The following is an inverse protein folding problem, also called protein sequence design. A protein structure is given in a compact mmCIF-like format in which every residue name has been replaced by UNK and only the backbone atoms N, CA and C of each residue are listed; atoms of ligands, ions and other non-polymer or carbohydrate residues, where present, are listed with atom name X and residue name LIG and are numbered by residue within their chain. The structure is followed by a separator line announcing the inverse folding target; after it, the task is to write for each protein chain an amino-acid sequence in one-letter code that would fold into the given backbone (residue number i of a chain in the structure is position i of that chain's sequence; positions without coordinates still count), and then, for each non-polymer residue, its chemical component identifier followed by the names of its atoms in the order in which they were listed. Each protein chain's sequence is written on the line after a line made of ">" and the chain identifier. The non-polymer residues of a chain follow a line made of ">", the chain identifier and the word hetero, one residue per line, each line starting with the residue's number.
data_IF_874900555862
#
_entry.id   IF_874900555862
#
_cell.length_a   1.000
_cell.length_b   1.000
_cell.length_c   1.000
_cell.angle_alpha   90.00
_cell.angle_beta   90.00
_cell.angle_gamma   90.00
#
_symmetry.space_group_name_H-M   'P 1'
#
loop_
_entity.id
_entity.type
_entity.pdbx_description
1 polymer ?
#
# COMPACT_ATOMS: atom_id res chain seq x y z
N UNK A 1 -32.40 25.86 -60.93
CA UNK A 1 -31.46 27.09 -62.13
C UNK A 1 -32.55 28.12 -61.10
N UNK A 2 -32.20 28.51 -60.20
CA UNK A 2 -31.06 29.42 -59.42
C UNK A 2 -30.75 30.07 -58.37
N UNK A 3 -29.43 29.96 -56.98
CA UNK A 3 -28.93 30.64 -56.47
C UNK A 3 -29.64 32.17 -56.06
N UNK A 4 -29.76 32.79 -55.32
CA UNK A 4 -28.38 32.73 -54.33
C UNK A 4 -29.06 33.65 -52.96
N UNK A 5 -28.81 33.27 -51.40
CA UNK A 5 -27.99 34.22 -50.28
C UNK A 5 -28.88 35.59 -50.36
N UNK A 6 -29.58 36.09 -49.05
CA UNK A 6 -28.65 37.31 -48.53
C UNK A 6 -28.83 36.89 -46.71
N UNK A 7 -27.33 37.04 -46.38
CA UNK A 7 -26.85 36.72 -44.77
C UNK A 7 -27.40 37.77 -43.96
N UNK A 8 -28.42 37.13 -42.74
CA UNK A 8 -27.90 38.57 -41.38
C UNK A 8 -27.55 37.82 -40.62
N UNK A 9 -26.25 38.47 -39.66
CA UNK A 9 -25.27 37.81 -38.76
C UNK A 9 -26.12 38.07 -37.47
N UNK A 10 -26.75 37.31 -36.69
CA UNK A 10 -26.51 37.87 -35.40
C UNK A 10 -25.61 37.00 -33.97
N UNK A 11 -24.65 37.60 -33.80
CA UNK A 11 -24.58 37.37 -32.88
C UNK A 11 -24.79 37.87 -31.62
N UNK A 12 -25.05 36.29 -30.64
CA UNK A 12 -25.22 35.82 -29.29
C UNK A 12 -23.74 35.40 -29.08
N UNK A 13 -23.44 36.48 -28.64
CA UNK A 13 -21.71 36.05 -27.24
C UNK A 13 -22.44 35.34 -25.85
N UNK A 14 -22.47 33.98 -26.31
CA UNK A 14 -22.54 32.97 -25.39
C UNK A 14 -21.74 33.02 -24.19
N UNK A 15 -22.04 34.07 -23.40
CA UNK A 15 -20.98 33.85 -21.72
C UNK A 15 -21.00 32.45 -21.27
N UNK A 16 -19.76 32.03 -21.54
CA UNK A 16 -19.47 30.81 -21.15
C UNK A 16 -18.36 30.82 -19.48
N UNK A 17 -19.61 30.98 -18.83
CA UNK A 17 -19.82 30.77 -17.35
C UNK A 17 -18.46 29.54 -17.07
N UNK A 18 -17.04 29.83 -17.17
CA UNK A 18 -16.15 28.63 -16.77
C UNK A 18 -16.58 28.87 -14.92
N UNK A 19 -17.19 28.13 -14.95
CA UNK A 19 -17.40 27.24 -13.20
C UNK A 19 -15.58 26.32 -13.19
N UNK A 20 -15.02 27.67 -12.76
CA UNK A 20 -13.37 27.11 -12.44
C UNK A 20 -13.82 25.83 -10.75
N UNK A 21 -14.24 24.91 -10.85
CA UNK A 21 -14.21 23.57 -10.21
C UNK A 21 -12.87 23.98 -9.48
N UNK A 22 -12.46 24.83 -8.83
CA UNK A 22 -11.61 24.11 -7.78
C UNK A 22 -12.24 23.09 -7.23
N UNK A 23 -11.55 22.00 -7.67
CA UNK A 23 -11.50 20.72 -6.79
C UNK A 23 -10.54 20.49 -5.82
N UNK A 24 -11.37 21.86 -4.35
CA UNK A 24 -10.66 21.39 -3.51
C UNK A 24 -10.55 19.48 -3.18
N UNK A 25 -9.94 19.06 -2.80
CA UNK A 25 -9.56 17.74 -2.73
C UNK A 25 -10.13 17.68 -1.26
N UNK A 26 -11.55 17.65 -1.65
CA UNK A 26 -12.47 16.47 -0.31
C UNK A 26 -12.09 15.14 -0.54
N UNK A 27 -11.15 15.30 0.30
CA UNK A 27 -10.46 13.54 0.98
C UNK A 27 -11.70 13.90 2.00
N UNK A 28 -13.36 13.34 2.22
CA UNK A 28 -14.26 13.63 3.45
C UNK A 28 -13.84 11.70 3.66
N UNK A 29 -13.05 11.28 4.68
CA UNK A 29 -13.20 11.40 5.44
C UNK A 29 -14.47 10.75 6.00
N UNK A 30 -14.63 9.76 5.06
CA UNK A 30 -16.24 8.74 5.46
C UNK A 30 -16.17 7.43 6.07
N UNK A 31 -14.96 7.09 5.65
CA UNK A 31 -14.72 5.53 5.80
C UNK A 31 -13.25 5.68 6.85
N UNK A 32 -12.82 6.51 7.26
CA UNK A 32 -11.44 6.49 8.51
C UNK A 32 -12.56 5.81 9.48
N UNK A 33 -11.80 5.11 10.60
CA UNK A 33 -12.38 4.76 11.64
C UNK A 33 -13.19 5.64 12.31
N UNK A 34 -14.60 5.48 12.38
CA UNK A 34 -15.49 6.62 13.69
C UNK A 34 -14.47 5.61 14.90
N UNK A 35 -13.71 6.38 15.51
CA UNK A 35 -12.90 6.11 16.87
C UNK A 35 -11.41 5.58 16.68
N UNK A 36 -10.44 6.64 15.95
CA UNK A 36 -9.21 6.90 17.33
C UNK A 36 -9.61 7.81 17.26
N UNK A 37 -10.39 7.81 17.71
CA UNK A 37 -10.72 9.55 19.16
C UNK A 37 -10.04 9.42 20.11
N UNK A 38 -9.29 8.63 20.45
CA UNK A 38 -8.38 8.02 21.84
C UNK A 38 -6.71 7.98 21.00
N UNK A 39 -5.77 8.71 21.12
CA UNK A 39 -4.61 8.42 21.10
C UNK A 39 -3.70 7.32 21.74
N UNK A 40 -4.79 6.58 22.07
CA UNK A 40 -4.10 4.97 23.32
C UNK A 40 -4.76 3.95 22.93
N UNK A 41 -5.28 4.02 22.01
CA UNK A 41 -5.77 2.28 21.51
C UNK A 41 -5.47 2.01 20.15
N UNK A 42 -4.94 0.92 20.04
CA UNK A 42 -3.81 0.40 19.07
C UNK A 42 -4.05 -0.89 18.27
N UNK A 43 -5.46 -1.35 18.73
CA UNK A 43 -6.45 -2.71 18.58
C UNK A 43 -6.11 -2.09 16.97
N UNK A 44 -6.52 -3.71 16.35
CA UNK A 44 -6.47 -4.00 14.87
C UNK A 44 -7.96 -4.23 14.43
N UNK A 45 -9.03 -3.09 14.47
CA UNK A 45 -10.34 -3.61 14.21
C UNK A 45 -10.54 -3.96 12.78
N UNK A 46 -10.99 -4.55 12.54
CA UNK A 46 -11.92 -5.18 11.37
C UNK A 46 -13.80 -4.87 10.96
N UNK A 47 -13.87 -3.98 9.50
CA UNK A 47 -14.88 -3.53 9.57
C UNK A 47 -15.75 -4.00 8.84
N UNK A 48 -15.01 -4.95 8.09
CA UNK A 48 -15.27 -6.01 6.65
C UNK A 48 -14.31 -7.15 6.59
N UNK A 49 -14.99 -8.52 5.85
CA UNK A 49 -14.07 -9.10 5.43
C UNK A 49 -13.25 -9.12 4.64
N UNK A 50 -13.00 -8.13 3.43
CA UNK A 50 -12.09 -8.10 2.56
C UNK A 50 -11.88 -6.57 2.14
N UNK A 51 -10.43 -6.45 1.29
CA UNK A 51 -10.54 -5.44 0.78
C UNK A 51 -11.65 -5.44 -0.97
N UNK A 52 -12.26 -3.89 -0.60
CA UNK A 52 -13.22 -3.87 -1.97
C UNK A 52 -12.03 -2.84 -3.00
N UNK A 53 -12.47 -3.04 -4.73
CA UNK A 53 -11.59 -2.14 -5.58
C UNK A 53 -11.80 -0.91 -5.26
N UNK A 54 -12.54 -0.34 -4.32
CA UNK A 54 -12.22 0.99 -3.69
C UNK A 54 -11.35 1.61 -2.65
N UNK A 55 -11.00 0.07 -2.04
CA UNK A 55 -9.94 0.08 -0.79
C UNK A 55 -8.68 -0.04 -1.57
N UNK A 56 -8.25 -0.80 -2.91
CA UNK A 56 -7.31 -0.53 -3.62
C UNK A 56 -6.58 0.47 -4.01
N UNK A 57 -8.19 0.80 -4.99
CA UNK A 57 -7.87 2.21 -5.58
C UNK A 57 -7.33 3.19 -4.34
N UNK A 58 -7.74 3.33 -2.97
CA UNK A 58 -7.26 4.64 -2.23
C UNK A 58 -6.20 4.44 -1.82
N UNK A 59 -5.81 2.87 -1.69
CA UNK A 59 -3.93 2.93 -1.30
C UNK A 59 -3.39 3.27 -2.06
N UNK A 60 -3.63 2.82 -3.47
CA UNK A 60 -2.68 3.35 -4.78
C UNK A 60 -2.79 4.84 -4.39
N UNK A 61 -4.07 5.73 -4.16
CA UNK A 61 -3.74 7.17 -4.13
C UNK A 61 -2.94 7.75 -2.91
N UNK A 62 -2.83 6.91 -1.86
CA UNK A 62 -2.52 7.14 -0.59
C UNK A 62 -1.02 7.10 -0.83
N UNK A 63 -0.22 5.91 -1.21
CA UNK A 63 1.28 5.58 -1.81
C UNK A 63 1.51 6.74 -2.79
N UNK A 64 0.91 7.04 -3.50
CA UNK A 64 1.39 7.96 -4.78
C UNK A 64 1.35 9.56 -4.21
N UNK A 65 0.59 9.87 -2.67
CA UNK A 65 0.69 10.83 -2.06
C UNK A 65 2.24 11.13 -1.18
N UNK A 66 2.20 9.81 -0.60
CA UNK A 66 3.27 10.14 0.50
C UNK A 66 4.66 9.73 -0.11
N UNK A 67 4.81 9.31 -1.58
CA UNK A 67 5.80 9.39 -2.89
C UNK A 67 5.75 10.70 -3.41
N UNK A 68 5.11 11.19 -3.66
CA UNK A 68 5.28 13.09 -4.11
C UNK A 68 5.46 13.80 -2.87
N UNK A 69 5.39 13.18 -1.70
CA UNK A 69 6.05 14.25 -0.68
C UNK A 69 7.20 14.17 -0.39
N UNK A 70 7.66 12.94 -0.80
CA UNK A 70 9.57 12.58 -1.05
C UNK A 70 10.12 13.17 -2.29
N UNK A 71 9.27 13.22 -3.43
CA UNK A 71 9.43 13.87 -4.77
C UNK A 71 9.58 15.31 -4.49
N UNK A 72 8.94 15.95 -3.50
CA UNK A 72 8.80 17.51 -3.24
C UNK A 72 9.68 17.72 -2.39
N UNK A 73 11.21 16.62 -1.76
CA UNK A 73 12.18 16.82 -0.96
C UNK A 73 11.35 17.08 0.53
N UNK A 74 10.22 16.87 1.12
CA UNK A 74 9.58 17.26 2.18
C UNK A 74 10.11 16.13 3.61
N UNK A 75 10.71 14.88 3.02
CA UNK A 75 10.99 14.36 3.76
C UNK A 75 12.14 13.43 3.38
N UNK A 76 12.86 12.36 3.66
CA UNK A 76 13.84 11.46 3.31
C UNK A 76 14.14 10.31 3.63
N UNK A 77 13.31 9.78 4.93
CA UNK A 77 13.22 8.48 5.79
C UNK A 77 11.77 8.26 5.56
N UNK A 78 11.56 7.08 6.16
CA UNK A 78 10.22 6.64 6.20
C UNK A 78 9.90 7.23 8.06
N UNK A 79 10.39 7.42 8.43
CA UNK A 79 9.94 8.20 9.98
C UNK A 79 9.65 9.39 9.50
N UNK A 80 10.54 10.02 9.16
CA UNK A 80 10.44 11.77 8.48
C UNK A 80 9.07 11.95 7.99
N UNK A 81 8.77 10.96 6.90
CA UNK A 81 7.86 11.13 6.40
C UNK A 81 6.56 10.69 6.78
N UNK A 82 6.25 9.63 7.81
CA UNK A 82 5.35 9.21 8.02
C UNK A 82 4.93 10.32 9.23
N UNK A 83 5.77 11.21 9.64
CA UNK A 83 5.50 11.78 10.71
C UNK A 83 5.05 13.05 10.35
N UNK A 84 5.78 13.33 9.23
CA UNK A 84 5.47 14.57 8.23
C UNK A 84 3.43 14.87 8.12
N UNK A 85 2.60 16.10 8.38
CA UNK A 85 1.30 16.08 8.23
C UNK A 85 1.13 16.09 6.77
N UNK A 86 2.24 16.95 6.33
CA UNK A 86 1.54 17.30 4.79
C UNK A 86 2.19 16.11 3.81
N UNK A 87 2.92 15.09 4.05
CA UNK A 87 3.23 13.65 3.32
C UNK A 87 2.18 12.66 3.93
N UNK A 88 1.94 12.54 5.31
CA UNK A 88 0.74 11.43 5.56
C UNK A 88 -0.46 12.33 6.16
N UNK A 89 -1.43 12.15 5.76
CA UNK A 89 -2.61 12.82 6.63
C UNK A 89 -3.24 12.37 7.68
N UNK A 90 -2.24 11.25 8.12
CA UNK A 90 -2.44 10.45 9.18
C UNK A 90 -2.32 10.48 10.38
N UNK A 91 -0.67 11.22 10.43
CA UNK A 91 0.99 11.56 11.10
C UNK A 91 -0.01 12.01 12.39
N UNK A 92 -0.76 13.35 12.59
CA UNK A 92 -1.62 13.59 13.78
C UNK A 92 -2.01 13.30 14.62
N UNK A 93 -2.87 11.26 13.98
CA UNK A 93 -3.55 10.88 14.81
C UNK A 93 -2.98 9.50 15.37
N UNK A 94 -1.83 9.18 14.74
CA UNK A 94 -0.60 8.15 15.07
C UNK A 94 -0.38 8.23 16.73
N UNK A 95 -1.20 7.02 17.34
CA UNK A 95 -0.78 7.04 19.22
C UNK A 95 0.77 6.99 19.43
N UNK A 96 1.06 7.07 20.48
CA UNK A 96 2.41 6.97 21.01
C UNK A 96 3.07 5.86 21.09
N UNK A 97 4.55 5.14 20.52
CA UNK A 97 4.73 4.36 20.76
C UNK A 97 4.68 3.47 19.17
N UNK A 98 4.39 4.29 18.68
CA UNK A 98 4.66 3.85 16.51
C UNK A 98 6.09 4.40 15.92
N UNK A 99 6.75 3.95 15.79
CA UNK A 99 8.62 4.03 15.61
C UNK A 99 8.31 4.75 14.18
N UNK A 100 7.28 4.12 13.12
CA UNK A 100 7.33 4.70 12.06
C UNK A 100 8.83 4.78 10.90
N UNK A 101 9.03 3.12 11.26
CA UNK A 101 10.68 2.75 10.53
C UNK A 101 10.09 1.63 9.65
N UNK A 102 11.31 1.75 8.87
CA UNK A 102 10.79 0.47 7.95
C UNK A 102 12.41 0.18 6.99
N UNK A 103 12.79 -0.43 6.59
CA UNK A 103 14.19 -0.69 5.75
C UNK A 103 13.03 -0.57 4.63
N UNK A 104 13.85 -1.63 3.67
CA UNK A 104 13.74 -1.51 2.14
C UNK A 104 12.64 -2.66 1.73
N UNK A 105 12.33 -3.64 2.29
CA UNK A 105 12.24 -4.86 2.31
C UNK A 105 10.88 -4.77 3.14
N UNK A 106 11.01 -4.19 4.60
CA UNK A 106 9.78 -4.01 5.23
C UNK A 106 9.18 -2.97 4.78
N UNK A 107 9.30 -1.57 4.08
CA UNK A 107 8.17 -1.10 3.49
C UNK A 107 7.41 -1.05 2.71
N UNK A 108 7.06 -2.29 1.94
CA UNK A 108 6.26 -2.61 1.46
C UNK A 108 4.80 -3.16 2.09
N UNK A 109 5.20 -3.84 3.53
CA UNK A 109 4.17 -4.92 3.99
C UNK A 109 4.29 -3.40 4.95
N UNK A 110 4.64 -2.67 5.35
CA UNK A 110 4.73 -1.55 6.06
C UNK A 110 3.93 -0.30 6.01
N UNK A 111 3.82 0.01 4.69
CA UNK A 111 2.73 0.90 3.89
C UNK A 111 1.60 0.18 4.00
N UNK A 112 1.36 -0.98 3.75
CA UNK A 112 -0.16 -1.42 3.43
C UNK A 112 -0.79 -2.02 4.40
N UNK A 113 0.33 -2.25 5.70
CA UNK A 113 0.01 -2.48 7.11
C UNK A 113 -0.30 -1.16 7.63
N UNK A 114 0.13 -0.41 7.39
CA UNK A 114 -0.24 0.98 7.73
C UNK A 114 -1.70 1.58 7.37
N UNK A 115 -1.79 1.49 6.29
CA UNK A 115 -2.78 2.12 5.57
C UNK A 115 -3.93 1.23 5.96
N UNK A 116 -4.24 -0.26 5.86
CA UNK A 116 -4.87 -1.70 6.50
C UNK A 116 -4.96 -1.17 7.89
N UNK A 117 -4.65 -1.21 8.85
CA UNK A 117 -4.71 -0.72 9.90
C UNK A 117 -5.75 0.45 10.18
N UNK A 118 -5.56 1.56 9.87
CA UNK A 118 -5.88 2.78 9.42
C UNK A 118 -7.47 3.01 8.80
N UNK A 119 -7.97 2.36 8.24
CA UNK A 119 -8.63 1.77 7.40
C UNK A 119 -9.78 0.83 7.85
N UNK A 120 -9.45 0.01 8.93
CA UNK A 120 -10.21 -1.43 9.73
C UNK A 120 -10.13 -2.44 8.52
N UNK A 121 -9.08 -2.49 7.11
CA UNK A 121 -9.24 -3.80 6.83
C UNK A 121 -8.85 -5.33 7.06
N UNK A 122 -8.75 -6.08 6.30
CA UNK A 122 -7.76 -7.06 6.59
C UNK A 122 -6.67 -7.10 6.25
N UNK A 123 -5.73 -7.73 7.04
CA UNK A 123 -4.19 -7.83 6.57
C UNK A 123 -3.55 -9.37 6.79
N UNK A 124 -2.96 -9.81 6.18
CA UNK A 124 -1.85 -10.39 6.44
C UNK A 124 -0.73 -11.06 5.39
N UNK A 125 0.53 -11.77 6.08
CA UNK A 125 1.57 -11.48 5.09
C UNK A 125 2.73 -12.96 5.60
N UNK A 126 3.45 -13.15 4.44
CA UNK A 126 4.76 -14.15 5.07
C UNK A 126 5.28 -13.86 5.64
N UNK A 127 5.81 -14.49 7.23
CA UNK A 127 6.73 -14.03 7.68
C UNK A 127 7.55 -15.07 8.25
N UNK A 128 8.16 -16.23 7.00
CA UNK A 128 8.43 -17.04 6.56
C UNK A 128 9.26 -17.61 5.14
N UNK A 129 9.95 -17.93 4.94
CA UNK A 129 10.29 -18.99 3.54
C UNK A 129 11.35 -19.18 3.71
N UNK A 130 11.71 -20.56 3.08
CA UNK A 130 13.02 -21.33 2.83
C UNK A 130 13.69 -21.38 1.14
N UNK A 131 14.28 -21.54 1.12
CA UNK A 131 15.07 -22.12 -0.06
C UNK A 131 14.40 -23.20 -0.96
N UNK A 132 13.66 -23.42 -1.96
CA UNK A 132 13.88 -24.65 -2.34
C UNK A 132 15.10 -25.55 -2.53
N UNK A 133 14.89 -26.91 -2.23
CA UNK A 133 16.28 -28.25 -2.20
C UNK A 133 16.52 -28.22 -3.64
N UNK A 134 17.94 -27.50 -3.81
CA UNK A 134 18.46 -27.71 -4.82
C UNK A 134 19.58 -28.68 -4.48
N UNK A 135 20.63 -29.15 -5.80
CA UNK A 135 21.97 -29.80 -5.30
C UNK A 135 23.40 -28.98 -4.82
N UNK A 136 22.56 -27.56 -5.27
CA UNK A 136 24.01 -26.58 -5.28
C UNK A 136 23.80 -25.85 -3.30
N UNK A 137 22.20 -26.39 -2.90
CA UNK A 137 22.11 -25.52 -1.54
C UNK A 137 21.18 -24.35 -1.79
N UNK A 138 21.68 -23.45 -0.71
CA UNK A 138 21.29 -21.83 -0.03
C UNK A 138 22.07 -21.68 0.61
N UNK A 139 23.25 -20.43 1.08
CA UNK A 139 23.65 -20.16 2.06
C UNK A 139 23.01 -19.40 2.64
N UNK A 140 22.52 -18.58 2.03
CA UNK A 140 21.56 -17.20 2.05
C UNK A 140 20.16 -17.50 1.39
N UNK A 141 18.98 -17.36 1.88
CA UNK A 141 18.13 -17.28 1.33
C UNK A 141 17.58 -16.68 0.22
N UNK A 142 18.07 -14.98 0.83
CA UNK A 142 17.91 -13.60 0.11
C UNK A 142 18.08 -14.03 -1.47
N UNK A 143 19.38 -14.84 -1.90
CA UNK A 143 20.07 -15.00 -2.92
C UNK A 143 19.80 -16.56 -3.59
N UNK A 144 18.57 -17.51 -2.90
CA UNK A 144 18.54 -18.17 -3.75
C UNK A 144 18.87 -18.82 -4.91
N UNK A 145 18.85 -20.10 -5.61
CA UNK A 145 18.93 -19.87 -6.90
C UNK A 145 17.89 -19.94 -7.66
N UNK A 146 16.48 -20.83 -7.13
CA UNK A 146 15.94 -21.41 -7.42
C UNK A 146 14.50 -20.57 -6.89
N UNK A 147 14.63 -19.63 -5.95
CA UNK A 147 13.83 -18.77 -5.42
C UNK A 147 13.47 -19.84 -4.25
N UNK A 148 12.24 -19.29 -3.20
CA UNK A 148 12.29 -19.79 -2.10
C UNK A 148 10.55 -20.50 -1.81
N UNK A 149 10.40 -20.81 -1.29
CA UNK A 149 8.76 -21.24 -0.61
C UNK A 149 8.29 -20.96 0.21
N UNK A 150 7.07 -20.32 0.70
CA UNK A 150 6.14 -20.01 1.83
C UNK A 150 6.36 -21.21 2.66
N UNK A 151 6.47 -20.76 4.11
CA UNK A 151 6.62 -21.71 5.31
C UNK A 151 5.68 -21.35 6.22
N UNK A 152 5.57 -20.32 6.31
CA UNK A 152 4.35 -19.80 7.86
C UNK A 152 3.94 -17.97 6.76
N UNK A 153 2.65 -17.73 7.44
CA UNK A 153 2.24 -16.73 7.09
C UNK A 153 1.54 -16.33 8.57
N UNK A 154 1.50 -15.20 8.36
CA UNK A 154 0.74 -14.31 9.95
C UNK A 154 -0.48 -13.39 9.13
N UNK A 155 -2.04 -13.99 9.93
CA UNK A 155 -2.68 -12.84 9.62
C UNK A 155 -3.40 -11.97 11.05
N UNK A 156 -3.89 -11.50 10.40
CA UNK A 156 -4.39 -9.87 11.29
C UNK A 156 -5.57 -10.26 11.90
N UNK A 157 -6.02 -11.26 12.69
CA UNK A 157 -7.79 -12.12 13.38
C UNK A 157 -7.79 -11.49 14.76
N UNK A 158 -8.36 -10.61 14.86
CA UNK A 158 -9.17 -10.54 16.52
C UNK A 158 -9.92 -12.05 16.76
N UNK A 159 -9.55 -12.08 18.17
CA UNK A 159 -10.04 -13.34 18.27
C UNK A 159 -10.80 -13.52 19.97
N UNK A 160 -11.71 -14.35 19.58
CA UNK A 160 -13.08 -14.27 21.26
C UNK A 160 -12.43 -14.54 21.98
N UNK A 161 -12.32 -13.84 23.52
CA UNK A 161 -12.13 -14.35 24.29
C UNK A 161 -12.95 -14.26 25.59
N UNK A 162 -13.95 -15.22 25.82
CA UNK A 162 -14.79 -14.87 26.54
C UNK A 162 -16.09 -14.62 25.62
N UNK A 163 -16.65 -13.08 26.72
CA UNK A 163 -17.31 -12.46 26.07
C UNK A 163 -16.95 -11.02 25.94
N UNK A 164 -15.66 -10.70 25.19
CA UNK A 164 -14.99 -10.06 24.62
C UNK A 164 -14.36 -10.45 23.41
N UNK A 165 -13.72 -9.17 22.45
CA UNK A 165 -12.77 -9.57 21.51
C UNK A 165 -11.61 -8.80 21.98
N UNK A 166 -10.37 -9.73 21.78
CA UNK A 166 -9.14 -9.34 21.82
C UNK A 166 -8.70 -8.79 20.34
N UNK A 167 -8.44 -8.20 20.37
CA UNK A 167 -8.07 -6.90 18.51
C UNK A 167 -6.56 -7.61 18.85
N UNK A 168 -5.89 -7.99 17.40
CA UNK A 168 -4.64 -8.15 17.46
C UNK A 168 -3.91 -5.58 17.61
N UNK A 169 -2.75 -6.36 18.10
CA UNK A 169 -1.88 -4.81 19.14
C UNK A 169 -1.01 -4.42 17.33
N UNK A 170 -1.70 -3.28 16.84
CA UNK A 170 -1.27 -2.87 15.63
C UNK A 170 0.27 -1.93 15.77
N UNK A 171 0.74 -1.46 17.07
CA UNK A 171 2.26 -1.35 17.22
C UNK A 171 3.17 -2.31 17.19
N UNK A 172 2.79 -3.68 18.07
CA UNK A 172 3.25 -4.56 17.88
C UNK A 172 3.46 -5.18 16.43
N UNK A 173 2.43 -5.45 16.07
CA UNK A 173 2.49 -6.14 14.15
C UNK A 173 4.05 -4.76 13.48
N UNK A 174 3.66 -3.70 13.48
CA UNK A 174 4.10 -2.97 12.68
C UNK A 174 5.19 -2.48 12.92
N UNK A 175 5.67 -1.91 14.45
CA UNK A 175 7.22 -1.87 14.97
C UNK A 175 8.20 -3.65 15.14
N UNK A 176 7.26 -4.54 15.00
CA UNK A 176 8.10 -5.09 15.48
C UNK A 176 7.84 -6.82 14.55
N UNK A 177 6.84 -7.06 14.32
CA UNK A 177 6.17 -8.66 13.62
C UNK A 177 7.05 -8.00 12.35
N UNK A 178 6.67 -7.34 11.39
CA UNK A 178 7.05 -6.96 9.95
C UNK A 178 8.77 -6.32 10.13
N UNK A 179 8.93 -5.83 10.82
CA UNK A 179 10.54 -5.55 11.03
C UNK A 179 11.61 -6.50 11.24
N UNK A 180 11.19 -7.77 12.11
CA UNK A 180 11.79 -8.77 12.64
C UNK A 180 11.36 -10.31 11.71
N UNK A 181 10.27 -9.71 11.07
CA UNK A 181 10.17 -11.18 9.94
C UNK A 181 10.08 -11.12 8.70
N UNK A 182 10.47 -9.76 7.94
CA UNK A 182 10.70 -9.61 6.46
C UNK A 182 11.74 -9.40 6.28
N UNK A 183 12.33 -10.05 5.21
CA UNK A 183 13.42 -9.72 3.87
C UNK A 183 13.47 -9.72 3.04
N UNK A 184 14.11 -9.65 2.22
CA UNK A 184 13.99 -9.53 0.67
C UNK A 184 13.99 -10.90 -0.11
N UNK A 185 14.45 -11.80 0.92
CA UNK A 185 13.61 -13.48 0.34
C UNK A 185 12.52 -13.55 0.43
N UNK A 186 11.34 -13.14 1.18
CA UNK A 186 10.15 -12.66 0.69
C UNK A 186 9.68 -12.35 -0.23
N UNK A 187 10.41 -11.51 -0.97
CA UNK A 187 10.17 -11.53 -2.59
C UNK A 187 10.62 -12.16 -3.58
N UNK A 188 11.27 -13.22 -3.25
CA UNK A 188 12.30 -14.26 -4.24
C UNK A 188 11.13 -15.08 -4.40
N UNK A 189 10.20 -15.43 -4.52
CA UNK A 189 9.13 -16.78 -4.20
C UNK A 189 9.06 -17.26 -5.41
N UNK A 190 9.08 -18.65 -5.59
CA UNK A 190 9.39 -19.73 -7.06
C UNK A 190 7.64 -19.78 -7.33
N UNK A 191 7.50 -19.69 -8.50
CA UNK A 191 6.17 -19.46 -9.01
C UNK A 191 5.05 -21.15 -9.07
N UNK A 192 6.27 -22.19 -8.68
CA UNK A 192 5.64 -23.50 -7.82
C UNK A 192 5.01 -23.79 -6.99
N UNK A 193 3.79 -23.97 -6.76
CA UNK A 193 3.26 -23.50 -5.28
C UNK A 193 2.57 -22.15 -4.99
N UNK A 194 2.68 -21.35 -5.33
CA UNK A 194 2.42 -19.86 -5.14
C UNK A 194 0.87 -19.94 -4.94
N UNK A 195 0.39 -20.74 -4.96
CA UNK A 195 -1.26 -20.65 -4.56
C UNK A 195 -1.86 -22.04 -4.01
N UNK A 196 -0.85 -22.48 -3.30
CA UNK A 196 -1.35 -24.10 -2.36
C UNK A 196 -2.06 -22.60 -1.26
N UNK A 197 -3.31 -23.79 -0.44
CA UNK A 197 -4.45 -23.70 0.12
C UNK A 197 -3.84 -23.33 1.44
N UNK A 198 -3.16 -21.95 1.40
CA UNK A 198 -2.43 -21.65 2.90
C UNK A 198 -0.83 -21.15 3.24
N UNK A 199 -0.55 -21.60 2.19
CA UNK A 199 1.45 -20.65 2.13
C UNK A 199 1.25 -20.09 0.81
N UNK A 200 0.20 -19.79 0.24
CA UNK A 200 0.47 -18.64 -1.63
C UNK A 200 1.52 -17.73 -1.10
N UNK A 201 1.60 -17.26 -2.38
CA UNK A 201 2.88 -15.70 -2.17
C UNK A 201 1.57 -14.36 -2.11
N UNK A 202 2.29 -13.39 -1.01
CA UNK A 202 2.07 -12.10 -1.21
C UNK A 202 1.85 -11.07 -2.34
N UNK A 203 2.56 -11.63 -2.95
CA UNK A 203 2.76 -10.98 -4.69
C UNK A 203 2.76 -11.87 -5.84
N UNK A 204 2.49 -11.35 -7.03
CA UNK A 204 2.32 -12.10 -8.03
C UNK A 204 2.65 -10.65 -9.38
N UNK A 205 3.51 -11.94 -10.14
CA UNK A 205 4.03 -11.41 -11.48
C UNK A 205 2.86 -9.90 -11.62
N UNK A 206 3.24 -8.61 -12.01
CA UNK A 206 2.60 -7.51 -12.87
C UNK A 206 2.96 -7.65 -14.56
N UNK A 207 2.25 -7.44 -15.26
CA UNK A 207 2.29 -6.84 -16.76
C UNK A 207 3.19 -5.82 -16.66
N UNK A 208 4.30 -6.02 -17.40
CA UNK A 208 4.96 -4.79 -17.64
C UNK A 208 4.37 -3.60 -19.23
N UNK A 209 2.99 -2.63 -18.20
CA UNK A 209 2.45 -1.76 -18.97
C UNK A 209 2.02 -0.67 -17.97
N UNK A 210 1.67 0.84 -18.45
CA UNK A 210 0.72 1.65 -17.77
C UNK A 210 -0.32 0.90 -17.08
N UNK A 211 -0.94 -0.42 -17.44
CA UNK A 211 -2.34 -0.58 -16.64
C UNK A 211 -1.66 -1.90 -15.60
N UNK A 212 -0.20 -2.41 -15.81
CA UNK A 212 0.04 -3.11 -14.67
C UNK A 212 0.61 -2.86 -13.10
N UNK A 213 1.61 -1.77 -13.73
CA UNK A 213 2.52 -0.76 -12.91
C UNK A 213 1.67 0.16 -12.37
N UNK A 214 1.68 0.57 -11.05
CA UNK A 214 0.93 1.52 -10.51
C UNK A 214 1.35 1.51 -9.22
N UNK A 215 0.55 2.70 -8.04
CA UNK A 215 1.42 3.16 -7.11
C UNK A 215 0.78 1.82 -6.71
N UNK A 216 1.92 1.43 -5.35
CA UNK A 216 1.66 0.63 -4.59
C UNK A 216 2.30 -0.87 -5.31
N UNK A 217 2.93 -1.15 -6.60
CA UNK A 217 3.79 -1.77 -7.30
C UNK A 217 5.23 -2.11 -6.13
N UNK A 218 5.56 -3.14 -6.59
CA UNK A 218 6.49 -3.45 -6.00
C UNK A 218 7.50 -4.28 -6.74
N UNK A 219 8.79 -3.61 -7.03
CA UNK A 219 10.00 -4.07 -7.88
C UNK A 219 10.84 -4.91 -6.56
N UNK A 220 11.59 -5.58 -6.65
CA UNK A 220 12.47 -6.69 -6.34
C UNK A 220 13.31 -6.75 -7.50
N UNK A 221 14.53 -6.26 -7.27
CA UNK A 221 16.04 -6.04 -7.64
C UNK A 221 16.27 -7.55 -6.91
N UNK A 222 17.25 -8.65 -7.91
CA UNK A 222 17.85 -9.76 -7.71
C UNK A 222 19.22 -9.83 -6.43
N UNK A 223 19.63 -8.63 -6.23
CA UNK A 223 20.74 -7.97 -5.67
C UNK A 223 20.29 -7.76 -3.54
N UNK A 224 18.74 -8.30 -4.00
CA UNK A 224 18.12 -8.05 -2.46
C UNK A 224 17.75 -6.72 -2.15
N UNK A 225 17.60 -5.71 -2.94
CA UNK A 225 17.01 -4.55 -2.93
C UNK A 225 15.14 -4.42 -3.51
N UNK A 226 14.43 -3.78 -2.57
CA UNK A 226 13.19 -3.63 -2.52
C UNK A 226 12.53 -2.13 -2.74
N UNK A 227 11.26 -2.19 -3.97
CA UNK A 227 11.36 -0.41 -4.31
C UNK A 227 9.77 -0.65 -4.34
N UNK A 228 8.97 0.10 -3.98
CA UNK A 228 7.94 0.55 -4.41
C UNK A 228 7.57 1.58 -5.13
N UNK A 229 6.45 1.46 -5.83
CA UNK A 229 6.28 2.47 -7.36
C UNK A 229 5.26 3.37 -6.38
N UNK A 230 5.52 4.92 -6.54
CA UNK A 230 4.34 5.99 -6.60
C UNK A 230 4.16 6.55 -7.70
N UNK A 231 4.29 6.25 -8.50
CA UNK A 231 3.96 6.90 -10.04
C UNK A 231 4.89 6.16 -11.02
N UNK A 232 4.17 6.29 -12.76
CA UNK A 232 4.88 6.36 -13.82
C UNK A 232 4.32 7.35 -14.57
N UNK A 233 5.71 8.16 -15.17
CA UNK A 233 5.44 9.03 -15.21
C UNK A 233 5.62 8.54 -17.60
N UNK A 234 5.88 10.26 -17.67
CA UNK A 234 4.80 9.51 -19.56
C UNK A 234 5.90 8.95 -20.08
N UNK A 235 7.26 9.09 -20.14
CA UNK A 235 8.49 8.42 -20.39
C UNK A 235 8.95 7.38 -20.05
N UNK A 236 7.60 6.71 -19.05
CA UNK A 236 7.71 5.68 -18.28
C UNK A 236 8.38 4.56 -16.76
#
# INVERSE_FOLDING_TARGET
>A
MTKSDTIAKSTLGAFMFIILMLALNTWAQSNVQPGVTSKSFTGWVLSKPEWSPGDEANYEKYVAYVGEGVAKGLCNTVTNCFRNPKVNPYASSDPGGLKLYSDCADFPYFVRGYYAWRFQLPFGFITEVAAIQSPEGSRDIRYSPYGNVVTKRYDVIPKKVGNSVKYPDALEILNRIIQGKITSANFRVSYSGMDDDGMYSDFYPARVNREGIRPGTVIYDPNGHVVTVYKVTKDG
#
